data_IF_849697758181
#
_entry.id   IF_849697758181
#
_cell.length_a   1.000
_cell.length_b   1.000
_cell.length_c   1.000
_cell.angle_alpha   90.00
_cell.angle_beta   90.00
_cell.angle_gamma   90.00
#
_symmetry.space_group_name_H-M   'P 1'
#
loop_
_entity.id
_entity.type
_entity.pdbx_description
1 polymer ?
#
# COMPACT_ATOMS: atom_id res chain seq x y z
N UNK A 1 -1.64 11.61 -5.31
CA UNK A 1 -0.64 10.98 -4.69
C UNK A 1 -1.00 11.11 -3.28
N UNK A 2 -0.84 10.34 -2.60
CA UNK A 2 -1.11 9.61 -1.29
C UNK A 2 -1.05 10.49 -0.30
N UNK A 3 -2.09 10.84 0.70
CA UNK A 3 -2.00 11.62 1.96
C UNK A 3 -2.11 10.99 3.14
N UNK A 4 -0.92 11.36 4.37
CA UNK A 4 -0.97 10.55 5.40
C UNK A 4 -2.13 10.83 5.94
N UNK A 5 -3.15 11.99 6.00
CA UNK A 5 -4.07 12.54 7.05
C UNK A 5 -5.27 11.60 6.51
N UNK A 6 -5.03 10.74 4.78
CA UNK A 6 -6.27 9.96 4.36
C UNK A 6 -5.73 8.49 4.94
N UNK A 7 -4.62 8.48 5.20
CA UNK A 7 -4.10 6.97 5.75
C UNK A 7 -5.50 6.14 6.53
N UNK A 8 -5.20 5.09 5.82
CA UNK A 8 -6.52 3.94 6.25
C UNK A 8 -5.56 3.08 7.84
N UNK A 9 -6.32 3.57 8.41
CA UNK A 9 -6.28 2.89 9.78
C UNK A 9 -5.75 1.69 10.23
N UNK A 10 -6.32 0.81 9.39
CA UNK A 10 -5.78 -0.81 8.87
C UNK A 10 -4.84 -0.79 8.87
N UNK A 11 -3.66 -0.24 8.14
CA UNK A 11 -2.67 -0.42 7.74
C UNK A 11 -1.57 -0.54 9.00
N UNK A 12 -0.70 -1.71 8.49
CA UNK A 12 0.23 -1.94 9.60
C UNK A 12 1.35 -0.57 9.64
N UNK A 13 1.54 -0.84 11.44
CA UNK A 13 2.60 0.41 11.65
C UNK A 13 3.87 0.58 10.80
N UNK A 14 4.09 1.78 10.24
CA UNK A 14 5.22 2.06 9.80
C UNK A 14 5.38 2.87 8.24
N UNK A 15 6.47 2.68 7.73
CA UNK A 15 6.89 4.01 6.52
C UNK A 15 5.57 4.11 5.42
N UNK A 16 4.98 2.40 5.01
CA UNK A 16 4.66 2.70 3.92
C UNK A 16 2.90 2.01 3.97
N UNK A 17 1.95 3.24 3.52
CA UNK A 17 0.93 3.43 3.96
C UNK A 17 -0.35 3.42 2.60
N UNK A 18 -1.61 3.17 2.63
CA UNK A 18 -2.32 3.07 1.47
C UNK A 18 -3.47 3.94 2.00
N UNK A 19 -4.12 5.36 1.05
CA UNK A 19 -4.81 6.02 1.51
C UNK A 19 -6.55 5.85 1.07
N UNK A 20 -7.19 6.72 1.39
CA UNK A 20 -8.59 6.16 0.88
C UNK A 20 -8.85 6.47 -0.27
N UNK A 21 -8.26 6.94 -1.28
CA UNK A 21 -8.38 7.17 -2.51
C UNK A 21 -8.02 5.84 -3.67
N UNK A 22 -7.88 4.71 -3.16
CA UNK A 22 -7.40 3.47 -3.34
C UNK A 22 -8.86 3.29 -4.02
N UNK A 23 -8.46 2.58 -5.51
CA UNK A 23 -9.53 2.19 -6.24
C UNK A 23 -10.09 0.42 -6.36
N UNK A 24 -9.32 -0.25 -5.79
CA UNK A 24 -8.81 -1.36 -5.30
C UNK A 24 -8.61 -2.20 -6.76
N UNK A 25 -7.80 -2.01 -7.86
CA UNK A 25 -7.71 -2.13 -8.36
C UNK A 25 -6.34 -3.71 -8.56
N UNK A 26 -5.89 -4.10 -7.56
CA UNK A 26 -5.47 -5.42 -7.57
C UNK A 26 -3.86 -4.92 -7.74
N UNK A 27 -3.26 -3.97 -8.13
CA UNK A 27 -2.22 -4.04 -8.90
C UNK A 27 -1.14 -4.20 -8.03
N UNK A 28 -0.88 -3.78 -7.18
CA UNK A 28 -0.25 -3.66 -5.97
C UNK A 28 -0.19 -5.25 -5.28
N UNK A 29 -0.65 -5.73 -4.81
CA UNK A 29 -1.70 -7.10 -4.52
C UNK A 29 -0.99 -8.54 -5.20
N UNK A 30 -0.53 -7.54 -6.65
CA UNK A 30 0.00 -8.40 -7.27
C UNK A 30 2.01 -8.57 -7.75
N UNK A 31 2.19 -7.53 -7.25
CA UNK A 31 3.39 -6.85 -7.85
C UNK A 31 4.39 -6.98 -6.22
N UNK A 32 3.35 -7.09 -4.84
CA UNK A 32 3.96 -7.15 -3.77
C UNK A 32 2.83 -7.44 -2.81
N UNK A 33 2.17 -9.18 -2.74
CA UNK A 33 1.61 -9.87 -2.16
C UNK A 33 2.16 -10.00 -0.75
N UNK A 34 3.20 -10.51 -0.32
CA UNK A 34 3.94 -9.67 0.92
C UNK A 34 3.42 -9.12 2.27
N UNK A 35 3.25 -7.58 1.11
CA UNK A 35 3.18 -6.45 1.94
C UNK A 35 1.70 -5.81 1.92
N UNK A 36 1.18 -5.93 0.73
CA UNK A 36 -0.52 -5.48 -0.18
C UNK A 36 -1.25 -6.36 0.49
N UNK A 37 -2.60 -5.99 1.06
CA UNK A 37 -3.72 -7.40 1.15
C UNK A 37 -4.94 -6.56 0.80
N UNK A 38 -5.67 -7.02 0.57
CA UNK A 38 -7.60 -6.53 0.18
C UNK A 38 -7.87 -6.25 1.92
N UNK A 39 -7.99 -5.47 2.26
CA UNK A 39 -9.24 -5.31 3.44
C UNK A 39 -10.98 -5.10 2.88
N UNK A 40 -11.50 -6.32 3.05
CA UNK A 40 -12.82 -6.20 2.67
C UNK A 40 -13.93 -5.45 3.90
N UNK A 41 -13.42 -5.05 4.52
CA UNK A 41 -14.25 -3.73 5.13
C UNK A 41 -14.32 -2.30 4.95
N UNK A 42 -13.27 -2.41 3.90
CA UNK A 42 -13.06 -1.34 3.28
C UNK A 42 -13.28 -1.56 2.13
N UNK A 43 -13.47 -2.60 0.92
CA UNK A 43 -13.36 -2.37 -0.11
C UNK A 43 -11.40 -2.35 -1.24
N UNK A 44 -10.46 -1.78 -0.05
CA UNK A 44 -9.01 -1.40 -0.42
C UNK A 44 -8.20 -2.01 -0.08
N UNK A 45 -7.00 -1.57 -0.97
CA UNK A 45 -6.05 -2.41 -0.30
C UNK A 45 -5.40 -1.87 1.17
N UNK A 46 -4.82 -2.61 1.69
CA UNK A 46 -3.94 -2.25 2.88
C UNK A 46 -2.62 -2.47 3.16
N UNK A 47 -1.65 -2.04 3.88
CA UNK A 47 -0.51 -2.31 3.87
C UNK A 47 -0.65 -3.32 5.18
N UNK A 48 -0.49 -5.05 5.33
CA UNK A 48 -0.24 -5.89 6.06
C UNK A 48 0.71 -6.11 6.99
N UNK A 49 1.96 -5.83 5.83
CA UNK A 49 2.93 -5.79 6.68
C UNK A 49 4.28 -5.00 5.96
N UNK A 50 4.56 -4.36 6.99
CA UNK A 50 5.61 -3.57 6.14
C UNK A 50 6.87 -4.11 5.46
N UNK A 51 7.46 -3.61 4.37
CA UNK A 51 8.89 -4.30 3.83
C UNK A 51 9.88 -4.54 4.67
N UNK A 52 10.69 -5.57 4.64
CA UNK A 52 11.25 -5.94 6.25
C UNK A 52 12.81 -5.85 4.97
N UNK A 53 12.80 -7.02 3.94
CA UNK A 53 14.09 -6.75 3.20
C UNK A 53 14.20 -5.98 1.96
N UNK A 54 15.44 -5.76 1.61
CA UNK A 54 15.35 -5.22 0.11
C UNK A 54 14.19 -5.78 -1.22
N UNK A 55 14.37 -7.14 -0.99
CA UNK A 55 13.57 -7.50 -2.24
C UNK A 55 12.20 -6.85 -1.49
N UNK A 56 12.21 -7.11 -0.94
CA UNK A 56 10.42 -6.68 -0.35
C UNK A 56 10.01 -4.74 -0.34
N UNK A 57 10.86 -4.33 0.23
CA UNK A 57 11.43 -3.06 -0.45
C UNK A 57 11.44 -2.46 -1.71
N UNK A 58 12.03 -3.02 -2.63
CA UNK A 58 11.93 -3.08 -4.24
C UNK A 58 10.41 -3.38 -4.52
N UNK A 59 9.84 -4.54 -4.00
CA UNK A 59 8.73 -4.74 -4.52
C UNK A 59 7.69 -3.76 -4.07
N UNK A 60 7.41 -3.18 -3.08
CA UNK A 60 6.48 -2.34 -2.43
C UNK A 60 6.74 -0.98 -3.28
N UNK A 61 7.70 -0.68 -3.31
CA UNK A 61 8.38 0.69 -3.86
C UNK A 61 7.83 0.84 -5.70
N UNK A 62 8.09 -0.38 -6.17
CA UNK A 62 7.01 -0.87 -7.83
C UNK A 62 5.89 -0.91 -7.67
N UNK A 63 4.99 -1.12 -6.25
CA UNK A 63 3.63 -0.95 -6.25
C UNK A 63 3.14 0.64 -6.23
N UNK A 64 4.17 1.36 -5.42
CA UNK A 64 3.87 2.76 -5.59
C UNK A 64 3.77 3.41 -6.41
N UNK A 65 4.80 3.65 -7.44
CA UNK A 65 4.89 3.43 -8.71
C UNK A 65 3.78 3.19 -9.55
N UNK A 66 3.29 2.23 -9.49
CA UNK A 66 1.92 1.09 -10.34
C UNK A 66 1.25 1.61 -10.07
N UNK A 67 0.45 2.42 -9.22
CA UNK A 67 -1.08 2.48 -8.59
C UNK A 67 -1.32 3.27 -9.53
N UNK A 68 -2.47 3.34 -9.80
CA UNK A 68 -2.88 4.33 -10.76
C UNK A 68 -3.77 5.60 -10.29
N UNK A 69 -3.98 5.21 -8.62
CA UNK A 69 -4.55 6.74 -8.32
C UNK A 69 -3.61 6.89 -7.23
N UNK A 70 -2.48 6.70 -6.95
CA UNK A 70 -1.49 7.30 -6.61
C UNK A 70 -1.41 6.73 -5.02
N UNK A 71 -1.80 5.89 -4.85
CA UNK A 71 -2.59 6.06 -3.31
C UNK A 71 -2.05 5.26 -2.31
N UNK A 72 -0.98 5.33 -2.68
CA UNK A 72 0.14 4.10 -2.02
C UNK A 72 1.52 5.14 -1.68
N UNK A 73 1.78 5.31 -0.29
CA UNK A 73 2.58 6.51 0.01
C UNK A 73 3.65 5.75 0.93
N UNK A 74 4.80 6.82 1.31
CA UNK A 74 5.60 6.63 2.32
C UNK A 74 5.94 7.22 3.21
N UNK A 75 6.39 7.39 4.15
CA UNK A 75 6.37 8.43 5.29
C UNK A 75 8.17 9.03 5.17
N UNK A 76 8.95 8.35 4.60
CA UNK A 76 10.12 8.48 4.36
C UNK A 76 10.56 10.21 3.13
#
# INVERSE_FOLDING_TARGET
>A
MAHLVDRLKENAPGDYFVDTSCIDCDTCRQIAPETYERFDGAGQSIVARQPETDAERHRAAMALVACPTASIGTMC
#
